data_IF_207541390362
#
_entry.id   IF_207541390362
#
_cell.length_a   1.000
_cell.length_b   1.000
_cell.length_c   1.000
_cell.angle_alpha   90.00
_cell.angle_beta   90.00
_cell.angle_gamma   90.00
#
_symmetry.space_group_name_H-M   'P 1'
#
loop_
_entity.id
_entity.type
_entity.pdbx_description
1 polymer ?
#
# COMPACT_ATOMS: atom_id res chain seq x y z
N UNK A 1 19.55 -70.08 8.16
CA UNK A 1 18.93 -69.15 7.45
C UNK A 1 17.64 -70.02 6.81
N UNK A 2 16.12 -69.98 7.37
CA UNK A 2 15.33 -70.78 6.97
C UNK A 2 14.74 -70.27 5.22
N UNK A 3 14.59 -70.57 4.44
CA UNK A 3 14.22 -70.33 3.20
C UNK A 3 12.67 -70.14 3.71
N UNK A 4 12.44 -68.86 3.07
CA UNK A 4 10.72 -68.34 3.00
C UNK A 4 10.01 -69.21 2.64
N UNK A 5 8.64 -69.41 2.97
CA UNK A 5 7.64 -70.23 2.20
C UNK A 5 7.16 -69.59 1.28
N UNK A 6 6.51 -69.88 0.16
CA UNK A 6 6.10 -69.90 -1.14
C UNK A 6 4.91 -68.69 -0.86
N UNK A 7 4.24 -68.68 0.22
CA UNK A 7 3.41 -67.40 0.75
C UNK A 7 4.34 -66.10 0.43
N UNK A 8 5.42 -66.06 1.41
CA UNK A 8 5.93 -65.33 2.14
C UNK A 8 6.95 -64.68 0.81
N UNK A 9 7.15 -65.51 0.53
CA UNK A 9 8.22 -64.84 -1.40
C UNK A 9 6.77 -63.56 -2.12
N UNK A 10 5.79 -64.45 -1.95
CA UNK A 10 4.74 -63.47 -2.35
C UNK A 10 4.57 -62.24 -2.61
N UNK A 11 4.29 -62.47 -0.83
CA UNK A 11 3.53 -61.10 -0.20
C UNK A 11 5.34 -60.29 -0.30
N UNK A 12 6.50 -60.56 -0.49
CA UNK A 12 7.73 -59.96 -0.18
C UNK A 12 8.23 -59.51 -1.51
N UNK A 13 7.55 -60.16 -2.77
CA UNK A 13 7.39 -59.69 -4.26
C UNK A 13 6.18 -58.51 -4.45
N UNK A 14 5.37 -58.69 -4.22
CA UNK A 14 4.27 -57.88 -4.18
C UNK A 14 4.63 -56.06 -3.52
N UNK A 15 5.12 -56.54 -1.98
CA UNK A 15 5.78 -54.92 -1.26
C UNK A 15 6.90 -54.53 -2.29
N UNK A 16 7.43 -55.51 -3.26
CA UNK A 16 8.52 -55.04 -3.50
C UNK A 16 8.41 -53.96 -4.72
N UNK A 17 7.24 -54.52 -5.60
CA UNK A 17 6.87 -54.15 -6.91
C UNK A 17 5.62 -52.84 -6.55
N UNK A 18 5.31 -52.37 -5.33
CA UNK A 18 4.52 -51.67 -4.45
C UNK A 18 5.37 -50.82 -4.32
N UNK A 19 6.96 -50.89 -3.81
CA UNK A 19 7.89 -50.21 -3.67
C UNK A 19 8.16 -49.25 -4.64
N UNK A 20 8.45 -50.24 -5.80
CA UNK A 20 9.26 -49.61 -6.91
C UNK A 20 8.32 -48.89 -7.69
N UNK A 21 6.84 -49.42 -7.75
CA UNK A 21 5.81 -48.25 -8.50
C UNK A 21 5.95 -46.89 -7.42
N UNK A 22 5.87 -47.04 -6.47
CA UNK A 22 5.81 -45.64 -5.51
C UNK A 22 7.17 -44.93 -5.81
N UNK A 23 7.98 -45.40 -5.88
CA UNK A 23 9.45 -44.62 -6.42
C UNK A 23 9.39 -44.12 -7.57
N UNK A 24 9.12 -44.98 -8.83
CA UNK A 24 8.63 -44.59 -10.10
C UNK A 24 8.08 -43.52 -10.17
N UNK A 25 6.53 -43.38 -9.71
CA UNK A 25 5.78 -42.49 -9.45
C UNK A 25 6.08 -41.39 -8.95
N UNK A 26 6.69 -41.38 -7.62
CA UNK A 26 7.63 -40.33 -7.13
C UNK A 26 8.51 -39.49 -7.93
N UNK A 27 9.06 -40.32 -8.49
CA UNK A 27 10.58 -39.55 -9.47
C UNK A 27 9.51 -38.51 -10.91
N UNK A 28 9.02 -39.63 -11.01
CA UNK A 28 8.06 -39.03 -12.26
C UNK A 28 7.28 -37.97 -12.13
N UNK A 29 6.43 -37.63 -10.80
CA UNK A 29 5.60 -36.34 -10.24
C UNK A 29 6.68 -35.18 -9.62
N UNK A 30 7.99 -35.79 -9.52
CA UNK A 30 8.91 -34.78 -8.94
C UNK A 30 9.40 -33.86 -10.02
N UNK A 31 9.49 -34.58 -11.53
CA UNK A 31 10.12 -34.30 -12.74
C UNK A 31 8.93 -33.04 -13.34
N UNK A 32 8.10 -33.86 -13.19
CA UNK A 32 6.59 -32.94 -14.11
C UNK A 32 6.07 -32.00 -13.23
N UNK A 33 6.24 -31.53 -11.76
CA UNK A 33 6.21 -30.77 -11.10
C UNK A 33 7.38 -29.59 -11.25
N UNK A 34 8.62 -29.87 -11.56
CA UNK A 34 9.76 -29.49 -11.69
C UNK A 34 9.42 -28.22 -13.56
N UNK A 35 8.95 -29.48 -14.54
CA UNK A 35 8.24 -28.85 -15.95
C UNK A 35 7.68 -28.11 -15.33
N UNK A 36 6.64 -28.43 -15.17
CA UNK A 36 5.51 -27.24 -14.88
C UNK A 36 5.62 -26.04 -14.97
N UNK A 37 6.82 -26.11 -13.25
CA UNK A 37 6.83 -24.64 -13.15
C UNK A 37 7.74 -23.97 -13.81
N UNK A 38 8.77 -24.16 -14.63
CA UNK A 38 9.51 -23.89 -15.88
C UNK A 38 8.19 -23.73 -16.62
N UNK A 39 7.95 -24.11 -17.18
CA UNK A 39 6.92 -23.81 -18.48
C UNK A 39 5.63 -22.56 -18.36
N UNK A 40 5.78 -22.70 -17.17
CA UNK A 40 4.60 -20.98 -16.42
C UNK A 40 5.87 -20.01 -16.51
N UNK A 41 6.85 -20.21 -15.69
CA UNK A 41 8.10 -18.97 -15.58
C UNK A 41 8.45 -18.88 -17.03
N UNK A 42 8.36 -19.25 -18.24
CA UNK A 42 8.71 -19.17 -19.23
C UNK A 42 7.64 -18.71 -20.28
N UNK A 43 6.33 -18.82 -19.45
CA UNK A 43 5.00 -18.73 -20.40
C UNK A 43 5.14 -19.26 -21.77
N UNK A 44 5.02 -20.86 -21.41
CA UNK A 44 4.85 -21.75 -22.60
C UNK A 44 3.89 -22.36 -22.02
N UNK A 45 2.79 -21.69 -22.83
CA UNK A 45 1.50 -22.19 -22.87
C UNK A 45 0.73 -23.89 -23.57
N UNK A 46 1.98 -24.37 -24.45
CA UNK A 46 1.75 -26.09 -24.93
C UNK A 46 2.41 -26.37 -24.17
N UNK A 47 3.79 -26.54 -23.62
CA UNK A 47 4.34 -27.44 -22.72
C UNK A 47 3.66 -27.46 -21.61
N UNK A 48 2.73 -26.61 -20.72
CA UNK A 48 2.41 -26.23 -19.92
C UNK A 48 0.24 -27.12 -20.12
N UNK A 49 -0.12 -26.83 -21.04
CA UNK A 49 -0.85 -27.71 -21.36
C UNK A 49 -1.15 -29.20 -21.65
N UNK A 50 0.18 -29.71 -22.10
CA UNK A 50 0.88 -30.80 -22.55
C UNK A 50 0.85 -31.23 -21.16
N UNK A 51 1.83 -31.08 -20.27
CA UNK A 51 1.94 -31.56 -18.65
C UNK A 51 0.79 -31.72 -17.74
N UNK A 52 -0.45 -30.57 -17.79
CA UNK A 52 -1.30 -30.66 -17.30
C UNK A 52 -2.75 -31.76 -17.93
N UNK A 53 -2.32 -31.71 -19.09
CA UNK A 53 -3.10 -32.93 -19.56
C UNK A 53 -2.69 -34.43 -19.18
N UNK A 54 -1.25 -34.51 -19.24
CA UNK A 54 -0.62 -35.75 -18.74
C UNK A 54 -1.04 -35.92 -17.05
N UNK A 55 -1.39 -34.96 -16.24
CA UNK A 55 -1.70 -35.16 -14.95
C UNK A 55 -0.66 -34.52 -14.07
N UNK A 56 -0.21 -33.64 -14.53
CA UNK A 56 0.67 -32.70 -13.32
C UNK A 56 -0.10 -31.82 -12.67
N UNK A 57 -0.02 -32.35 -11.26
CA UNK A 57 -0.52 -30.99 -10.12
C UNK A 57 -0.57 -29.77 -10.84
N UNK A 58 -1.56 -28.47 -10.76
CA UNK A 58 -1.96 -27.59 -11.23
C UNK A 58 -1.66 -26.27 -9.64
N UNK A 59 -1.31 -27.32 -8.46
CA UNK A 59 -1.56 -26.12 -7.19
C UNK A 59 -0.29 -27.09 -6.48
N UNK A 60 1.23 -27.58 -7.50
CA UNK A 60 2.22 -27.47 -6.63
C UNK A 60 2.86 -26.03 -6.22
N UNK A 61 3.92 -25.96 -5.45
CA UNK A 61 5.00 -24.99 -4.76
C UNK A 61 5.87 -24.70 -4.89
N UNK A 62 6.20 -23.74 -5.55
CA UNK A 62 8.21 -23.92 -5.96
C UNK A 62 8.83 -24.09 -4.28
N UNK A 63 9.96 -23.73 -4.52
CA UNK A 63 11.36 -23.56 -3.43
C UNK A 63 10.96 -22.94 -2.50
N UNK A 64 10.58 -21.43 -3.23
CA UNK A 64 10.22 -20.42 -2.49
C UNK A 64 8.79 -20.86 -1.27
N UNK A 65 8.32 -21.26 -1.72
CA UNK A 65 6.46 -21.45 -0.94
C UNK A 65 5.45 -20.88 -1.66
N UNK A 66 6.19 -20.50 -3.02
CA UNK A 66 4.82 -19.74 -4.06
C UNK A 66 3.74 -20.59 -5.07
N UNK A 67 2.75 -20.42 -5.13
CA UNK A 67 1.69 -21.51 -5.63
C UNK A 67 1.96 -21.16 -6.96
N UNK A 68 2.06 -22.41 -8.17
CA UNK A 68 2.19 -22.14 -9.48
C UNK A 68 1.01 -21.09 -9.99
N UNK A 69 0.48 -21.08 -9.69
CA UNK A 69 -0.76 -19.56 -10.08
C UNK A 69 -0.06 -18.19 -9.73
N UNK A 70 0.50 -18.15 -8.51
CA UNK A 70 1.00 -17.05 -8.02
C UNK A 70 2.36 -16.64 -9.09
N UNK A 71 3.07 -17.56 -9.42
CA UNK A 71 4.17 -17.72 -10.40
C UNK A 71 3.52 -17.48 -11.72
N UNK A 72 2.07 -18.01 -12.38
CA UNK A 72 1.65 -17.71 -13.31
C UNK A 72 1.35 -16.28 -13.32
N UNK A 73 0.86 -15.00 -12.43
CA UNK A 73 0.52 -14.00 -11.87
C UNK A 73 1.83 -12.98 -12.63
N UNK A 74 3.11 -13.87 -11.80
CA UNK A 74 4.32 -12.77 -12.13
C UNK A 74 4.25 -12.78 -13.98
N UNK A 75 4.88 -14.26 -14.51
CA UNK A 75 5.36 -14.37 -15.38
C UNK A 75 4.94 -14.90 -16.82
N UNK A 76 3.61 -15.31 -16.16
CA UNK A 76 2.76 -15.44 -17.44
C UNK A 76 1.68 -14.99 -18.13
N UNK A 77 1.14 -15.23 -18.88
CA UNK A 77 -0.16 -14.39 -20.32
C UNK A 77 -1.23 -15.10 -19.01
N UNK A 78 -2.67 -13.86 -19.33
CA UNK A 78 -4.14 -14.10 -19.11
C UNK A 78 -4.22 -15.45 -19.52
N UNK A 79 -3.97 -16.34 -20.85
CA UNK A 79 -4.39 -17.22 -21.21
C UNK A 79 -3.69 -18.57 -20.62
N UNK A 80 -2.90 -18.49 -20.41
CA UNK A 80 -1.80 -20.01 -19.62
C UNK A 80 -1.97 -19.80 -17.78
N UNK A 81 -2.56 -18.89 -17.38
CA UNK A 81 -3.25 -18.81 -15.86
C UNK A 81 -4.99 -18.97 -16.31
N UNK A 82 -5.82 -18.84 -17.49
CA UNK A 82 -6.79 -19.17 -17.51
C UNK A 82 -6.45 -20.95 -17.96
N UNK A 83 -5.89 -21.02 -18.17
CA UNK A 83 -5.44 -22.85 -17.92
C UNK A 83 -5.51 -23.22 -17.08
N UNK A 84 -4.67 -22.73 -16.20
CA UNK A 84 -4.33 -23.47 -14.70
C UNK A 84 -5.65 -23.67 -13.98
N UNK A 85 -6.67 -22.69 -14.04
CA UNK A 85 -7.43 -22.10 -13.51
C UNK A 85 -8.69 -23.22 -13.80
N UNK A 86 -8.59 -23.48 -14.92
CA UNK A 86 -9.45 -24.63 -15.57
C UNK A 86 -9.09 -25.96 -15.24
N UNK A 87 -7.74 -26.34 -15.00
CA UNK A 87 -7.17 -27.33 -14.41
C UNK A 87 -7.77 -27.63 -12.97
N UNK A 88 -7.67 -26.76 -12.65
CA UNK A 88 -8.25 -27.34 -10.44
C UNK A 88 -7.22 -26.46 -9.98
N UNK A 89 -6.44 -25.07 -10.45
CA UNK A 89 -5.32 -24.61 -9.71
C UNK A 89 -6.46 -23.95 -8.89
N UNK A 90 -5.98 -23.50 -7.63
CA UNK A 90 -7.05 -23.18 -6.03
C UNK A 90 -6.07 -21.39 -6.20
N UNK A 91 -7.59 -20.42 -6.62
CA UNK A 91 -7.01 -19.12 -6.90
C UNK A 91 -7.00 -18.21 -5.75
N UNK A 92 -7.09 -19.19 -4.24
CA UNK A 92 -6.80 -18.64 -2.92
C UNK A 92 -5.48 -19.22 -2.61
N UNK A 93 -4.98 -20.14 -3.19
CA UNK A 93 -3.38 -20.35 -2.40
C UNK A 93 -2.80 -19.69 -2.35
N UNK A 94 -2.11 -19.74 -0.90
CA UNK A 94 -1.46 -18.23 -0.84
C UNK A 94 0.42 -18.64 -0.48
N UNK A 95 0.97 -17.88 -0.44
CA UNK A 95 2.62 -18.36 -0.17
C UNK A 95 2.83 -17.77 1.33
N UNK A 96 4.36 -18.00 1.68
CA UNK A 96 4.28 -18.31 2.88
C UNK A 96 4.41 -16.77 3.56
N UNK A 97 4.49 -15.55 2.84
CA UNK A 97 3.70 -14.50 3.05
C UNK A 97 2.66 -13.91 2.98
N UNK A 98 1.48 -15.31 2.79
CA UNK A 98 0.22 -15.17 2.62
C UNK A 98 -0.58 -14.18 1.29
N UNK A 99 0.15 -14.39 0.83
CA UNK A 99 -0.35 -13.15 -0.89
C UNK A 99 -0.73 -14.23 -1.96
N UNK A 100 -1.51 -13.94 -2.26
CA UNK A 100 -2.39 -14.38 -3.28
C UNK A 100 -1.53 -13.89 -4.94
N UNK A 101 -2.45 -14.34 -5.65
CA UNK A 101 -2.27 -14.47 -6.89
C UNK A 101 -3.00 -12.73 -7.66
N UNK A 102 -4.57 -12.73 -6.64
CA UNK A 102 -5.01 -11.82 -6.65
C UNK A 102 -4.01 -10.32 -6.63
N UNK A 103 -3.21 -10.34 -5.75
CA UNK A 103 -2.70 -9.51 -5.01
C UNK A 103 -1.68 -9.08 -5.87
N UNK A 104 -0.92 -10.20 -6.46
CA UNK A 104 -0.14 -9.46 -7.26
C UNK A 104 -0.68 -8.96 -9.07
N UNK A 105 -1.50 -9.65 -9.41
CA UNK A 105 -2.40 -8.84 -10.58
C UNK A 105 -3.10 -7.62 -10.85
N UNK A 106 -2.61 -7.01 -9.65
CA UNK A 106 -3.39 -5.82 -9.34
C UNK A 106 -2.92 -4.92 -10.57
N UNK A 107 -2.10 -4.66 -11.39
CA UNK A 107 -1.51 -3.87 -12.49
C UNK A 107 -2.09 -4.52 -13.39
N UNK A 108 -2.57 -5.98 -13.65
CA UNK A 108 -2.90 -6.55 -15.21
C UNK A 108 -4.57 -7.25 -15.31
N UNK A 109 -5.34 -5.72 -15.99
CA UNK A 109 -6.71 -5.77 -15.82
C UNK A 109 -7.52 -7.20 -16.20
N UNK A 110 -6.40 -8.36 -17.07
CA UNK A 110 -7.24 -9.29 -17.73
C UNK A 110 -7.04 -10.51 -16.62
N UNK A 111 -5.64 -10.66 -16.25
CA UNK A 111 -5.68 -11.51 -14.78
C UNK A 111 -6.26 -10.91 -13.98
N UNK A 112 -6.63 -10.06 -13.42
CA UNK A 112 -7.16 -9.54 -12.14
C UNK A 112 -8.67 -9.95 -12.15
N UNK A 113 -9.13 -9.85 -13.76
CA UNK A 113 -10.88 -10.04 -13.57
C UNK A 113 -10.81 -11.46 -13.95
N UNK A 114 -9.89 -11.91 -14.27
CA UNK A 114 -9.90 -13.49 -14.81
C UNK A 114 -10.03 -13.97 -13.20
N UNK A 115 -8.88 -14.01 -12.16
CA UNK A 115 -9.09 -14.06 -11.08
C UNK A 115 -10.48 -14.19 -10.33
N UNK A 116 -10.74 -12.82 -9.95
CA UNK A 116 -12.03 -12.39 -9.82
C UNK A 116 -13.33 -13.26 -10.11
N UNK A 117 -13.18 -13.60 -11.95
CA UNK A 117 -14.44 -14.67 -11.89
C UNK A 117 -14.49 -15.64 -12.00
N UNK A 118 -13.26 -16.38 -11.66
CA UNK A 118 -12.69 -17.68 -10.78
C UNK A 118 -12.55 -17.92 -9.39
N UNK A 119 -13.11 -17.26 -8.72
CA UNK A 119 -13.10 -17.25 -6.89
C UNK A 119 -12.52 -16.59 -6.17
N UNK A 120 -11.52 -15.73 -6.93
CA UNK A 120 -10.45 -15.38 -5.54
C UNK A 120 -11.27 -14.26 -4.88
N UNK A 121 -10.88 -14.49 -3.40
CA UNK A 121 -11.17 -14.02 -2.04
C UNK A 121 -10.69 -12.66 -2.36
N UNK A 122 -11.38 -11.26 -2.94
CA UNK A 122 -11.37 -10.19 -2.67
C UNK A 122 -10.35 -9.50 -1.83
N UNK A 123 -10.89 -9.97 -0.75
CA UNK A 123 -10.79 -9.79 1.09
C UNK A 123 -9.58 -10.60 1.41
N UNK A 124 -8.66 -11.16 1.00
CA UNK A 124 -7.59 -11.98 1.26
C UNK A 124 -6.60 -11.39 2.01
N UNK A 125 -6.52 -11.63 3.25
CA UNK A 125 -5.50 -10.98 3.66
C UNK A 125 -3.81 -11.62 3.52
N UNK A 126 -2.59 -10.75 2.92
CA UNK A 126 -1.28 -11.17 3.47
C UNK A 126 -0.63 -11.05 4.79
N UNK A 127 -0.07 -11.57 5.53
CA UNK A 127 0.67 -11.95 7.05
C UNK A 127 0.87 -9.88 7.34
N UNK A 128 1.14 -9.20 5.98
CA UNK A 128 1.58 -7.42 6.63
C UNK A 128 0.21 -7.09 6.50
N UNK A 129 -0.88 -7.99 6.43
CA UNK A 129 -2.52 -7.48 6.52
C UNK A 129 -2.67 -6.47 5.32
N UNK A 130 -1.99 -6.85 4.16
CA UNK A 130 -2.72 -6.31 2.60
C UNK A 130 -3.43 -6.95 1.82
N UNK A 131 -4.67 -6.59 1.41
CA UNK A 131 -5.34 -6.85 0.31
C UNK A 131 -5.16 -6.29 -0.93
N UNK A 132 -5.59 -7.15 -1.70
CA UNK A 132 -5.90 -6.84 -3.44
C UNK A 132 -5.95 -5.27 -3.21
N UNK A 133 -6.95 -4.83 -3.01
CA UNK A 133 -7.48 -3.19 -2.94
C UNK A 133 -6.35 -1.79 -1.95
N UNK A 134 -5.47 -2.42 -1.20
CA UNK A 134 -4.79 -1.85 -0.64
C UNK A 134 -3.60 -1.54 -0.90
N UNK A 135 -2.87 -2.63 -1.78
CA UNK A 135 -1.82 -2.70 -3.03
C UNK A 135 -2.18 -1.57 -4.73
N UNK A 136 -3.46 -1.95 -5.07
CA UNK A 136 -4.32 -1.56 -5.71
C UNK A 136 -4.14 0.34 -5.48
N UNK A 137 -4.29 0.47 -4.27
CA UNK A 137 -4.39 1.81 -3.69
C UNK A 137 -3.01 2.36 -3.69
N UNK A 138 -2.08 2.28 -4.25
CA UNK A 138 -1.00 2.73 -4.33
C UNK A 138 -0.16 3.04 -5.51
N UNK A 139 -0.31 4.31 -5.58
CA UNK A 139 0.43 4.98 -7.23
C UNK A 139 -0.89 6.06 -7.94
N UNK A 140 -0.78 6.37 -9.14
CA UNK A 140 -1.50 7.18 -9.90
C UNK A 140 -2.07 6.16 -10.76
N UNK A 141 -3.15 6.51 -11.64
CA UNK A 141 -4.43 6.03 -12.47
C UNK A 141 -5.08 4.74 -11.63
N UNK A 142 -5.05 4.73 -10.39
CA UNK A 142 -4.90 2.97 -10.67
C UNK A 142 -6.69 3.09 -9.71
N UNK A 143 -7.95 3.75 -10.13
CA UNK A 143 -8.85 4.18 -10.37
C UNK A 143 -9.74 2.93 -10.87
N UNK A 144 -9.73 2.21 -12.36
CA UNK A 144 -10.10 1.03 -12.81
C UNK A 144 -9.90 0.47 -11.61
N UNK A 145 -8.50 -0.09 -11.51
CA UNK A 145 -8.49 -1.07 -10.67
C UNK A 145 -9.27 -1.61 -9.19
N UNK A 146 -8.86 -0.23 -8.98
CA UNK A 146 -9.66 -0.08 -7.58
C UNK A 146 -11.14 -0.49 -7.44
N UNK A 147 -11.94 0.30 -8.41
CA UNK A 147 -13.26 0.17 -8.88
C UNK A 147 -13.77 -1.26 -9.23
N UNK A 148 -12.80 -1.84 -10.22
CA UNK A 148 -13.06 -3.46 -10.32
C UNK A 148 -13.42 -4.22 -8.98
N UNK A 149 -12.29 -3.93 -8.42
CA UNK A 149 -12.11 -4.54 -7.06
C UNK A 149 -13.59 -4.18 -5.93
N UNK A 150 -14.07 -3.68 -5.88
CA UNK A 150 -15.06 -2.67 -5.05
C UNK A 150 -16.67 -3.70 -5.84
N UNK A 151 -16.48 -3.14 -7.20
CA UNK A 151 -17.51 -3.80 -7.68
C UNK A 151 -17.37 -4.99 -7.28
N UNK A 152 -16.50 -5.85 -6.98
CA UNK A 152 -16.27 -7.49 -7.00
C UNK A 152 -16.37 -7.76 -4.91
N UNK A 153 -16.47 -6.63 -4.36
CA UNK A 153 -17.01 -6.81 -2.88
C UNK A 153 -15.78 -6.52 -1.73
N UNK A 154 -14.77 -5.73 -2.62
CA UNK A 154 -14.04 -5.35 -1.94
C UNK A 154 -14.10 -4.59 -0.67
N UNK A 155 -13.57 -4.56 0.56
CA UNK A 155 -13.97 -4.23 1.75
C UNK A 155 -12.69 -3.08 1.91
N UNK A 156 -12.96 -1.77 1.28
CA UNK A 156 -12.30 -0.36 1.46
C UNK A 156 -12.15 0.29 2.78
N UNK A 157 -12.29 -0.18 3.79
CA UNK A 157 -11.97 0.05 5.16
C UNK A 157 -11.42 -1.41 6.21
N UNK A 158 -10.69 -2.20 5.34
CA UNK A 158 -10.29 -3.02 5.69
C UNK A 158 -8.32 -2.04 6.03
N UNK A 159 -8.14 -2.44 7.48
CA UNK A 159 -6.39 -1.95 7.11
C UNK A 159 -5.14 -3.73 7.53
N UNK A 160 -4.08 -2.61 6.85
CA UNK A 160 -3.28 -3.33 7.26
C UNK A 160 -2.11 -3.38 8.41
N UNK A 161 -1.38 -4.42 9.03
CA UNK A 161 -0.50 -4.20 10.08
C UNK A 161 0.20 -2.62 10.79
N UNK A 162 -0.28 -1.87 9.52
CA UNK A 162 0.55 -0.38 9.61
C UNK A 162 -0.60 0.63 10.47
N UNK A 163 -1.68 -0.28 10.11
CA UNK A 163 -3.70 0.70 10.28
C UNK A 163 -3.72 1.36 9.26
N UNK A 164 -2.91 1.16 8.03
CA UNK A 164 -3.50 2.26 6.63
C UNK A 164 -4.60 1.18 5.67
N UNK A 165 -5.11 2.40 5.87
CA UNK A 165 -7.18 2.37 4.97
C UNK A 165 -6.47 1.88 3.47
N UNK A 166 -7.55 2.10 2.80
CA UNK A 166 -7.32 2.31 1.05
C UNK A 166 -7.07 3.44 0.63
N UNK A 167 -8.23 4.17 1.54
CA UNK A 167 -8.33 5.78 1.26
C UNK A 167 -6.98 6.95 1.48
N UNK A 168 -6.14 6.28 2.95
CA UNK A 168 -4.90 6.81 3.45
C UNK A 168 -3.93 6.91 2.27
N UNK A 169 -3.72 5.63 2.02
CA UNK A 169 -2.84 5.23 0.40
C UNK A 169 -3.74 6.29 -0.92
N UNK A 170 -3.87 5.87 -1.19
CA UNK A 170 -4.81 7.30 -2.10
C UNK A 170 -4.77 8.56 -2.02
N UNK A 171 -4.41 9.34 -0.84
CA UNK A 171 -3.94 9.94 -0.41
C UNK A 171 -2.58 10.50 -0.68
N UNK A 172 -1.86 9.61 -0.37
CA UNK A 172 -0.38 9.27 -0.41
C UNK A 172 -0.17 9.74 -1.87
N UNK A 173 -0.74 9.16 -3.23
CA UNK A 173 -0.46 9.28 -4.07
C UNK A 173 -1.14 10.52 -5.25
N UNK A 174 -2.14 11.29 -4.99
CA UNK A 174 -3.18 12.04 -5.22
C UNK A 174 -3.66 12.10 -6.57
N UNK A 175 -3.68 10.65 -6.40
CA UNK A 175 -5.01 9.65 -7.22
C UNK A 175 -6.12 10.61 -6.95
N UNK A 176 -7.42 11.57 -7.42
CA UNK A 176 -8.45 12.10 -6.85
C UNK A 176 -9.59 11.33 -7.22
N UNK A 177 -9.30 10.75 -8.13
CA UNK A 177 -10.64 9.86 -8.91
C UNK A 177 -10.77 8.62 -8.18
N UNK A 178 -9.49 8.29 -7.65
CA UNK A 178 -9.65 6.91 -6.30
C UNK A 178 -9.91 7.19 -5.16
N UNK A 179 -9.17 8.48 -4.49
CA UNK A 179 -9.64 9.44 -3.17
C UNK A 179 -11.33 9.67 -3.20
N UNK A 180 -11.44 10.33 -4.28
CA UNK A 180 -13.32 10.46 -4.21
C UNK A 180 -13.83 8.93 -3.80
N UNK A 181 -13.82 7.56 -4.87
CA UNK A 181 -14.47 6.82 -4.92
C UNK A 181 -14.26 5.77 -3.56
N UNK A 182 -13.04 5.68 -2.51
CA UNK A 182 -13.10 5.22 -1.73
C UNK A 182 -13.47 5.63 -0.93
N UNK A 183 -13.62 7.50 -0.46
CA UNK A 183 -14.34 8.04 0.24
C UNK A 183 -15.81 7.73 0.57
N UNK A 184 -16.33 7.27 -0.74
CA UNK A 184 -17.93 7.00 -1.01
C UNK A 184 -18.24 5.33 0.05
N UNK A 185 -17.23 4.91 0.23
CA UNK A 185 -17.06 3.76 1.15
C UNK A 185 -17.19 3.91 2.45
N UNK A 186 -17.29 4.71 3.03
CA UNK A 186 -17.73 4.93 4.66
C UNK A 186 -16.34 5.62 5.49
N UNK A 187 -15.05 5.16 4.91
CA UNK A 187 -14.08 5.58 5.21
C UNK A 187 -13.81 6.37 6.40
N UNK A 188 -13.72 6.15 7.71
CA UNK A 188 -13.41 7.67 8.53
C UNK A 188 -12.04 8.35 7.96
N UNK A 189 -12.60 9.86 7.43
CA UNK A 189 -11.65 10.29 7.10
C UNK A 189 -10.36 11.04 7.51
N UNK A 190 -10.52 10.96 8.96
CA UNK A 190 -9.37 11.56 10.16
C UNK A 190 -8.93 10.38 10.58
N UNK A 191 -8.97 8.99 10.30
CA UNK A 191 -8.35 7.75 10.64
C UNK A 191 -6.65 8.10 10.71
N UNK A 192 -6.47 7.47 11.72
CA UNK A 192 -4.58 7.71 11.64
C UNK A 192 -4.01 6.17 11.43
N UNK A 193 -3.09 5.98 10.76
CA UNK A 193 -2.06 4.89 10.60
C UNK A 193 -1.30 4.45 11.89
N UNK A 194 -0.29 3.53 12.12
CA UNK A 194 0.28 3.04 12.98
C UNK A 194 1.34 3.98 13.24
N UNK A 195 1.41 5.58 12.83
CA UNK A 195 2.55 6.44 13.19
C UNK A 195 1.72 7.96 13.76
N UNK A 196 0.45 7.53 13.83
CA UNK A 196 -0.55 8.48 14.03
C UNK A 196 -1.21 9.49 12.87
N UNK A 197 -0.47 9.27 11.83
CA UNK A 197 -0.38 10.21 10.69
C UNK A 197 -1.55 10.26 9.86
N UNK A 198 -2.70 11.18 9.72
CA UNK A 198 -4.47 11.64 9.12
C UNK A 198 -4.31 11.21 7.32
N UNK A 199 -5.04 10.63 6.88
CA UNK A 199 -5.02 10.84 4.84
C UNK A 199 -4.27 12.62 4.56
N UNK A 200 -4.85 13.54 5.55
CA UNK A 200 -4.61 14.87 5.11
C UNK A 200 -3.01 15.30 5.52
N UNK A 201 -2.66 14.65 6.35
CA UNK A 201 -1.16 14.55 6.88
C UNK A 201 -0.36 13.64 5.12
N UNK A 202 -0.47 12.25 5.46
CA UNK A 202 -0.20 11.74 4.25
C UNK A 202 -0.46 12.86 2.83
N UNK A 203 -1.16 13.30 2.47
CA UNK A 203 -1.20 14.35 1.30
C UNK A 203 -0.40 15.12 1.35
N UNK A 204 -0.32 16.21 2.59
CA UNK A 204 0.82 17.30 2.94
C UNK A 204 2.23 16.85 2.41
N UNK A 205 2.48 16.07 3.04
CA UNK A 205 3.69 14.95 2.96
C UNK A 205 4.16 14.76 1.16
N UNK A 206 3.46 14.28 0.52
CA UNK A 206 3.84 14.04 -0.77
C UNK A 206 3.16 15.58 -1.82
N UNK A 207 3.02 16.77 -0.94
CA UNK A 207 2.97 17.91 -1.56
C UNK A 207 1.41 17.70 -2.89
N UNK A 208 0.38 16.84 -2.05
CA UNK A 208 -0.83 16.59 -3.39
C UNK A 208 -1.67 17.52 -2.96
N UNK A 209 -1.49 18.59 -3.31
CA UNK A 209 -2.47 20.12 -3.78
C UNK A 209 -3.89 19.26 -3.80
N UNK A 210 -4.35 18.49 -4.74
CA UNK A 210 -5.58 18.05 -5.25
C UNK A 210 -6.31 17.35 -3.96
N UNK A 211 -5.17 16.06 -3.69
CA UNK A 211 -5.72 15.54 -2.17
C UNK A 211 -5.99 16.24 -1.45
N UNK A 212 -4.61 17.18 -0.99
CA UNK A 212 -5.29 18.34 0.16
C UNK A 212 -6.52 19.11 0.40
N UNK A 213 -6.37 19.56 -0.65
CA UNK A 213 -7.93 20.20 -0.52
C UNK A 213 -8.85 19.36 -0.78
N UNK A 214 -9.31 18.29 -1.65
CA UNK A 214 -10.48 17.25 -1.64
C UNK A 214 -10.37 17.07 0.00
N UNK A 215 -9.79 15.89 0.64
CA UNK A 215 -9.54 16.29 1.88
C UNK A 215 -10.06 17.19 2.98
N UNK A 216 -9.76 18.13 2.67
CA UNK A 216 -10.09 19.68 3.56
C UNK A 216 -11.86 19.90 3.41
N UNK A 217 -12.18 19.70 2.19
CA UNK A 217 -13.38 20.07 1.47
C UNK A 217 -14.15 18.85 1.81
N UNK A 218 -13.83 17.89 2.35
CA UNK A 218 -14.61 16.75 2.75
C UNK A 218 -14.91 17.01 4.50
N UNK A 219 -14.22 17.77 5.29
CA UNK A 219 -13.99 17.16 6.72
C UNK A 219 -13.09 16.94 7.49
N UNK A 220 -11.99 16.64 6.51
CA UNK A 220 -10.78 16.38 7.24
C UNK A 220 -10.66 17.31 8.36
N UNK A 221 -10.20 17.18 9.73
CA UNK A 221 -9.75 18.43 10.52
C UNK A 221 -8.44 18.53 10.53
N UNK A 222 -7.84 19.99 10.14
CA UNK A 222 -6.91 20.40 9.28
C UNK A 222 -6.45 21.27 11.39
N UNK A 223 -6.94 20.81 12.40
CA UNK A 223 -6.08 21.13 13.65
C UNK A 223 -5.73 19.48 15.03
N UNK A 224 -6.18 18.45 13.99
CA UNK A 224 -6.15 17.28 14.41
C UNK A 224 -4.68 17.03 14.53
N UNK A 225 -4.28 16.19 16.19
CA UNK A 225 -3.02 16.30 16.28
C UNK A 225 -2.28 14.95 16.39
N UNK A 226 -1.50 15.06 15.30
CA UNK A 226 -1.18 13.57 15.17
C UNK A 226 0.56 13.25 15.45
N UNK A 227 1.11 12.39 15.75
CA UNK A 227 2.30 12.02 16.55
C UNK A 227 3.02 13.08 16.63
N UNK A 228 3.86 13.39 17.61
CA UNK A 228 4.98 14.34 17.72
C UNK A 228 4.17 15.90 18.00
N UNK A 229 2.67 15.94 18.17
CA UNK A 229 2.37 17.10 17.83
C UNK A 229 2.10 17.75 16.86
N UNK A 230 2.63 17.27 15.88
CA UNK A 230 1.98 17.53 14.24
C UNK A 230 0.72 17.87 13.86
N UNK A 231 0.42 19.14 13.04
CA UNK A 231 -0.76 19.33 12.75
C UNK A 231 -0.50 19.83 11.01
N UNK A 232 -1.92 19.22 10.46
CA UNK A 232 -2.03 20.07 8.97
C UNK A 232 -0.96 21.52 9.17
N UNK A 233 -1.00 22.47 9.80
CA UNK A 233 -0.68 23.79 9.80
C UNK A 233 0.92 23.53 9.99
N UNK A 234 1.44 22.96 10.56
CA UNK A 234 2.64 22.62 10.94
C UNK A 234 3.66 22.23 9.88
N UNK A 235 2.87 21.18 9.38
CA UNK A 235 3.10 20.56 8.22
C UNK A 235 3.51 21.03 7.30
N UNK A 236 2.40 21.87 6.83
CA UNK A 236 2.03 22.09 5.14
C UNK A 236 2.78 23.37 4.82
N UNK A 237 3.29 24.08 6.16
CA UNK A 237 4.38 25.28 5.61
C UNK A 237 6.02 24.65 5.62
N UNK A 238 6.01 23.67 5.21
CA UNK A 238 7.52 22.85 5.19
C UNK A 238 7.65 22.85 3.62
N UNK A 239 6.67 22.68 2.82
CA UNK A 239 7.03 22.38 1.65
C UNK A 239 6.62 23.45 0.24
N UNK A 240 7.02 25.02 1.16
CA UNK A 240 6.54 26.30 0.11
C UNK A 240 5.47 25.75 -1.04
N UNK A 241 4.86 25.75 0.05
CA UNK A 241 3.49 25.00 -1.40
C UNK A 241 1.86 26.24 -0.65
N UNK A 242 2.09 27.50 -1.15
CA UNK A 242 0.92 28.52 -1.06
C UNK A 242 -0.17 28.09 -0.71
N UNK A 243 -0.92 27.30 -1.96
CA UNK A 243 -2.15 26.69 -2.36
C UNK A 243 -2.28 26.03 -1.37
N UNK A 244 -1.48 24.95 -0.86
CA UNK A 244 -2.06 24.05 0.36
C UNK A 244 -2.40 25.22 1.44
N UNK A 245 -1.44 25.44 1.58
CA UNK A 245 -1.03 26.48 2.99
C UNK A 245 -2.32 27.08 3.30
N UNK A 246 -2.42 27.62 1.91
CA UNK A 246 -4.00 28.81 1.87
C UNK A 246 -4.97 27.97 2.63
N UNK A 247 -5.31 26.46 1.70
CA UNK A 247 -6.76 25.72 1.78
C UNK A 247 -6.37 25.02 3.40
N UNK A 248 -5.23 24.93 3.76
CA UNK A 248 -5.51 24.24 5.10
C UNK A 248 -5.65 25.57 6.22
N UNK A 249 -4.73 26.66 6.02
CA UNK A 249 -5.49 27.94 6.76
C UNK A 249 -6.74 27.84 6.72
N UNK A 250 -7.35 28.20 5.74
CA UNK A 250 -9.13 28.07 5.62
C UNK A 250 -9.86 27.27 6.89
N UNK A 251 -9.34 25.94 7.16
CA UNK A 251 -10.23 25.48 7.55
C UNK A 251 -9.56 25.10 9.23
N UNK A 252 -8.40 25.62 9.32
CA UNK A 252 -7.74 25.39 10.72
C UNK A 252 -8.25 26.65 11.56
N UNK A 253 -8.90 26.03 12.89
CA UNK A 253 -8.67 26.99 14.01
C UNK A 253 -7.74 27.54 14.95
N UNK A 254 -7.29 26.40 14.87
CA UNK A 254 -5.92 26.81 16.03
C UNK A 254 -4.60 26.75 15.25
N UNK A 255 -4.20 27.78 14.50
CA UNK A 255 -2.87 28.46 14.11
C UNK A 255 -1.68 28.39 14.79
N UNK A 256 -1.93 28.41 16.54
CA UNK A 256 -0.53 28.51 17.43
C UNK A 256 -0.67 27.09 18.12
N UNK A 257 -0.70 26.18 17.57
CA UNK A 257 -0.45 24.55 18.03
C UNK A 257 0.87 24.93 17.94
N UNK A 258 1.93 23.60 18.85
CA UNK A 258 3.10 23.66 18.83
C UNK A 258 3.46 22.27 18.96
N UNK A 259 4.50 21.50 18.13
CA UNK A 259 5.14 20.41 18.33
C UNK A 259 5.76 20.16 19.78
N UNK A 260 6.08 19.00 19.36
CA UNK A 260 6.71 18.71 21.27
C UNK A 260 8.32 19.29 20.87
N UNK A 261 8.23 20.12 20.03
CA UNK A 261 9.60 20.49 20.74
C UNK A 261 9.37 22.41 21.02
N UNK A 262 8.00 22.19 20.69
CA UNK A 262 7.41 23.93 20.86
C UNK A 262 7.81 24.65 19.75
N UNK A 263 7.88 23.87 18.56
CA UNK A 263 7.82 24.52 17.64
C UNK A 263 6.41 25.04 17.63
N UNK A 264 6.54 26.39 16.28
CA UNK A 264 4.99 26.44 15.95
C UNK A 264 5.09 26.84 14.16
N UNK A 265 4.57 26.80 13.33
CA UNK A 265 4.05 26.76 12.02
C UNK A 265 4.73 27.82 11.59
N UNK A 266 4.45 29.08 12.25
CA UNK A 266 5.67 30.46 12.03
C UNK A 266 6.87 29.98 12.00
N UNK A 267 7.28 29.71 12.93
CA UNK A 267 8.15 29.32 12.81
C UNK A 267 9.32 28.23 11.71
N UNK A 268 8.46 27.17 11.94
CA UNK A 268 8.97 26.64 10.62
C UNK A 268 9.00 27.32 9.39
N UNK A 269 8.02 27.69 8.88
CA UNK A 269 8.09 28.69 7.38
C UNK A 269 9.03 29.80 7.68
N UNK A 270 9.18 30.06 8.98
CA UNK A 270 10.73 31.28 9.09
C UNK A 270 12.16 30.42 8.73
N UNK A 271 11.96 29.12 9.10
CA UNK A 271 13.64 28.57 9.17
C UNK A 271 13.74 27.78 8.18
N UNK A 272 12.47 27.74 6.44
CA UNK A 272 13.13 27.44 5.40
C UNK A 272 14.07 28.24 4.77
N UNK A 273 14.44 26.91 3.55
CA UNK A 273 15.92 27.89 3.19
C UNK A 273 15.67 28.99 2.07
N UNK A 274 13.79 28.68 1.24
CA UNK A 274 13.38 29.28 0.77
C UNK A 274 13.16 30.73 1.18
N UNK A 275 12.77 31.57 1.36
CA UNK A 275 12.27 32.80 1.55
C UNK A 275 11.16 33.14 1.37
N UNK A 276 10.14 32.65 2.10
CA UNK A 276 8.49 32.55 2.26
C UNK A 276 8.15 33.74 2.37
N UNK A 277 7.96 34.87 1.96
CA UNK A 277 7.17 36.08 2.71
C UNK A 277 5.74 35.91 2.57
N UNK A 278 4.84 35.30 1.62
CA UNK A 278 3.81 34.67 1.08
C UNK A 278 2.77 34.08 2.23
N UNK A 279 3.97 32.87 3.31
CA UNK A 279 3.43 32.05 3.71
C UNK A 279 3.41 32.80 5.00
N UNK A 280 4.71 33.76 5.61
CA UNK A 280 4.80 34.25 6.45
C UNK A 280 3.15 35.23 6.91
N UNK A 281 3.39 36.17 5.76
CA UNK A 281 2.02 37.20 5.38
C UNK A 281 0.67 36.08 5.66
N UNK A 282 0.37 34.93 5.22
CA UNK A 282 -0.69 34.32 5.19
C UNK A 282 -1.25 33.58 6.65
N UNK A 283 0.50 33.28 7.21
CA UNK A 283 -0.24 32.74 8.97
C UNK A 283 -0.62 33.83 9.77
N UNK A 284 0.64 35.22 9.53
CA UNK A 284 0.17 36.20 10.38
C UNK A 284 -1.41 36.77 10.08
N UNK A 285 -1.66 36.75 9.00
CA UNK A 285 -2.95 37.33 8.79
C UNK A 285 -4.33 36.42 9.21
N UNK A 286 -3.80 35.24 9.50
CA UNK A 286 -4.75 34.11 9.93
C UNK A 286 -4.14 34.44 11.86
N UNK A 287 -3.53 34.76 12.42
CA UNK A 287 -3.63 35.13 13.69
C UNK A 287 -2.47 34.98 14.60
N UNK A 288 -1.78 33.94 13.77
CA UNK A 288 -0.04 33.47 14.13
C UNK A 288 0.46 34.48 15.18
N UNK A 289 0.50 33.86 16.58
CA UNK A 289 1.46 34.62 17.14
C UNK A 289 2.71 34.64 16.85
N UNK A 290 3.69 35.64 16.51
CA UNK A 290 5.12 36.02 16.08
C UNK A 290 5.65 36.13 16.86
N UNK A 291 5.24 36.21 18.65
CA UNK A 291 6.44 35.65 19.57
C UNK A 291 6.12 34.27 20.64
N UNK A 292 5.37 33.33 19.97
CA UNK A 292 5.69 32.03 20.65
C UNK A 292 7.12 31.66 20.62
N UNK A 293 7.97 31.00 21.73
CA UNK A 293 9.26 30.77 22.27
C UNK A 293 9.32 29.03 21.86
N UNK A 294 10.20 28.70 21.25
CA UNK A 294 10.99 27.25 22.24
C UNK A 294 10.89 26.90 23.50
N UNK A 295 11.47 25.92 23.80
CA UNK A 295 11.81 25.44 24.68
C UNK A 295 13.23 26.14 24.99
N UNK A 296 13.99 26.64 24.32
CA UNK A 296 15.18 27.17 24.24
C UNK A 296 15.03 28.78 23.89
N UNK A 297 14.03 29.01 23.85
CA UNK A 297 14.02 30.71 24.30
C UNK A 297 13.75 31.29 22.40
N UNK A 298 13.94 30.39 21.83
CA UNK A 298 14.02 31.03 20.02
C UNK A 298 12.51 31.35 19.30
N UNK A 299 12.31 31.99 18.62
CA UNK A 299 11.15 32.99 17.82
C UNK A 299 11.64 33.00 16.48
N UNK A 300 10.21 32.93 15.78
CA UNK A 300 9.86 32.99 14.28
C UNK A 300 11.44 33.96 13.84
N UNK A 301 11.48 34.89 14.27
CA UNK A 301 12.43 36.09 14.35
C UNK A 301 13.77 35.70 14.29
N UNK A 302 14.21 35.15 15.64
CA UNK A 302 15.55 34.71 15.68
C UNK A 302 16.10 33.76 14.44
N UNK A 303 15.02 32.95 14.03
CA UNK A 303 15.30 32.11 13.14
C UNK A 303 15.51 32.87 11.79
N UNK A 304 14.61 33.43 11.67
CA UNK A 304 15.20 34.29 10.08
C UNK A 304 15.98 35.15 10.44
N UNK A 305 16.10 35.67 11.21
CA UNK A 305 17.88 36.50 11.05
C UNK A 305 18.72 35.42 11.20
N UNK A 306 18.89 34.12 11.47
CA UNK A 306 20.06 33.21 11.61
C UNK A 306 19.72 33.00 9.92
N UNK A 307 18.82 32.78 9.27
CA UNK A 307 18.84 32.23 7.91
C UNK A 307 19.21 33.36 7.10
N UNK A 308 18.93 34.73 7.39
CA UNK A 308 19.34 36.10 6.47
C UNK A 308 18.45 36.24 5.59
N UNK A 309 16.53 35.71 5.96
CA UNK A 309 15.89 36.15 5.65
C UNK A 309 14.95 37.62 5.50
N UNK A 310 15.77 38.23 4.85
CA UNK A 310 15.28 39.90 5.36
C UNK A 310 14.17 40.20 5.28
N UNK A 311 13.22 39.87 3.82
CA UNK A 311 11.53 39.86 4.19
C UNK A 311 10.98 39.49 4.98
N UNK A 312 11.70 38.33 5.43
CA UNK A 312 10.33 37.71 6.59
C UNK A 312 10.70 38.41 7.62
N UNK A 313 12.06 39.15 8.30
CA UNK A 313 12.56 39.59 9.03
C UNK A 313 12.00 41.06 9.25
N UNK A 314 11.42 41.48 8.24
CA UNK A 314 10.72 43.14 7.98
C UNK A 314 9.41 42.56 8.28
N UNK A 315 8.56 41.24 7.56
CA UNK A 315 7.35 41.18 8.13
C UNK A 315 7.39 41.08 9.51
N UNK A 316 7.73 39.84 9.99
CA UNK A 316 7.63 39.39 11.43
C UNK A 316 7.90 41.18 12.22
N UNK A 317 9.08 41.97 12.13
CA UNK A 317 9.73 42.88 13.39
C UNK A 317 8.02 43.76 13.06
N UNK A 318 7.35 43.63 11.80
CA UNK A 318 6.16 44.84 11.82
C UNK A 318 4.98 44.53 12.46
N UNK A 319 4.90 43.03 12.29
CA UNK A 319 3.63 42.29 12.93
C UNK A 319 4.21 42.18 14.92
N UNK A 320 5.69 43.27 15.07
CA UNK A 320 5.27 43.06 16.76
C UNK A 320 6.35 41.74 17.10
N UNK A 321 6.89 41.26 16.43
CA UNK A 321 7.46 40.42 16.79
C UNK A 321 8.69 40.67 17.29
N UNK A 322 9.64 40.29 18.67
CA UNK A 322 10.24 40.58 19.45
C UNK A 322 11.20 39.29 19.61
#
# INVERSE_FOLDING_TARGET
>A
MFPLTRLQQYRLQILLLLFAYFLATSSSSFSQSISLLQAVKTNDLKAAKELLDAGADPNIIDADGDPLLLNAALYSSPQLMELLLAKGANPNAKNKDGETALMWSVHDMDKLKLLLKKGADVNAKAKSGNTALLIASVGSDQYKTVKLLMDYGADAMLKNERRENALMRAALFGDTATLVLLAKAGNEIDAVDSTGLTPLLNAIFNVNRTATKWLLQNGANADKVAAFGLTAVTAVVTYNDLPSVTAVLEKAKNINTVDALGISALMWAAYNEHDNPAIIQALIDKGADVNIKTKNGETALSWALKKGNNKTVAILKKAGAQ
#
